data_IF_852493952937
#
_entry.id   IF_852493952937
#
_cell.length_a   1.000
_cell.length_b   1.000
_cell.length_c   1.000
_cell.angle_alpha   90.00
_cell.angle_beta   90.00
_cell.angle_gamma   90.00
#
_symmetry.space_group_name_H-M   'P 1'
#
loop_
_entity.id
_entity.type
_entity.pdbx_description
1 polymer ?
#
# COMPACT_ATOMS: atom_id res chain seq x y z
N UNK A 1 14.65 -5.05 3.80
CA UNK A 1 14.80 -3.64 4.37
C UNK A 1 15.74 -2.79 3.57
N UNK A 2 16.89 -3.27 3.24
CA UNK A 2 18.06 -2.42 2.12
C UNK A 2 17.75 -2.01 0.78
N UNK A 3 16.65 -3.27 0.66
CA UNK A 3 16.25 -2.64 -1.17
C UNK A 3 15.14 -1.72 -1.18
N UNK A 4 14.25 -1.05 -0.60
CA UNK A 4 13.67 -0.25 -0.57
C UNK A 4 14.51 1.04 0.12
N UNK A 5 16.09 1.15 0.95
CA UNK A 5 16.51 2.49 1.01
C UNK A 5 16.65 2.44 -0.48
N UNK A 6 17.23 2.23 -1.38
CA UNK A 6 17.78 2.59 -2.58
C UNK A 6 16.44 3.25 -3.62
N UNK A 7 14.77 2.96 -3.86
CA UNK A 7 13.96 4.13 -3.86
C UNK A 7 13.80 4.87 -3.34
N UNK A 8 14.47 5.62 -2.10
CA UNK A 8 14.15 6.21 -1.26
C UNK A 8 15.53 6.98 -1.26
N UNK A 9 16.12 7.17 -2.09
CA UNK A 9 17.60 7.65 -2.48
C UNK A 9 17.38 8.68 -3.29
N UNK A 10 16.97 9.31 -4.04
CA UNK A 10 16.50 10.67 -4.23
C UNK A 10 14.96 10.98 -4.20
N UNK A 11 15.03 12.40 -3.32
CA UNK A 11 13.94 12.78 -2.77
C UNK A 11 13.46 13.51 -3.63
N UNK A 12 13.51 13.81 -4.77
CA UNK A 12 12.83 14.78 -6.31
C UNK A 12 12.31 13.89 -6.59
N UNK A 13 12.47 12.72 -6.54
CA UNK A 13 11.20 11.89 -7.68
C UNK A 13 10.63 10.52 -6.94
N UNK A 14 10.06 11.35 -5.15
CA UNK A 14 9.15 10.72 -4.54
C UNK A 14 7.95 11.37 -4.75
N UNK A 15 7.11 11.08 -5.02
CA UNK A 15 5.57 11.74 -5.00
C UNK A 15 4.94 12.17 -3.24
N UNK A 16 4.92 13.46 -3.57
CA UNK A 16 4.34 13.91 -1.79
C UNK A 16 2.45 14.24 -2.11
N UNK A 17 2.13 13.89 -3.22
CA UNK A 17 0.41 13.87 -3.38
C UNK A 17 -0.19 12.20 -2.81
N UNK A 18 -1.03 12.62 -1.95
CA UNK A 18 -1.47 11.70 -1.43
C UNK A 18 -2.61 11.14 -2.82
N UNK A 19 -2.83 9.67 -2.75
CA UNK A 19 -3.97 9.31 -3.34
C UNK A 19 -5.65 9.90 -2.73
N UNK A 20 -6.27 10.38 -3.87
CA UNK A 20 -7.47 11.13 -3.21
C UNK A 20 -8.34 9.69 -2.80
N UNK A 21 -8.38 8.97 -3.18
CA UNK A 21 -8.58 7.17 -2.74
C UNK A 21 -8.86 6.79 -1.41
N UNK A 22 -7.50 7.13 -0.58
CA UNK A 22 -7.32 7.27 0.46
C UNK A 22 -8.21 8.25 1.46
N UNK A 23 -8.07 9.36 1.03
CA UNK A 23 -8.58 10.63 1.20
C UNK A 23 -10.28 10.64 1.61
N UNK A 24 -10.54 9.69 0.79
CA UNK A 24 -12.27 9.61 0.10
C UNK A 24 -12.06 8.45 1.18
N UNK A 25 -11.44 7.14 1.38
CA UNK A 25 -11.58 6.57 2.26
C UNK A 25 -11.84 6.67 3.90
N UNK A 26 -10.95 7.64 4.55
CA UNK A 26 -10.57 7.93 5.44
C UNK A 26 -12.47 8.66 5.79
N UNK A 27 -12.85 9.92 4.84
CA UNK A 27 -13.98 10.47 4.75
C UNK A 27 -15.29 9.03 4.96
N UNK A 28 -15.61 7.79 4.67
CA UNK A 28 -16.17 6.97 4.47
C UNK A 28 -15.76 6.18 5.67
N UNK A 29 -14.50 5.93 6.43
CA UNK A 29 -14.35 5.70 7.89
C UNK A 29 -15.05 6.79 8.54
N UNK A 30 -14.85 7.85 8.55
CA UNK A 30 -15.60 8.90 9.56
C UNK A 30 -17.44 8.46 9.17
N UNK A 31 -18.27 8.48 8.86
CA UNK A 31 -19.29 8.43 8.29
C UNK A 31 -19.90 6.67 8.82
N UNK A 32 -19.00 6.05 9.01
CA UNK A 32 -19.12 4.51 9.54
C UNK A 32 -18.80 4.35 11.13
N UNK A 33 -17.96 4.92 11.89
CA UNK A 33 -17.30 4.60 13.06
C UNK A 33 -17.52 6.05 13.92
N UNK A 34 -18.40 6.50 14.87
CA UNK A 34 -18.39 7.27 15.96
C UNK A 34 -17.54 7.63 16.97
N UNK A 35 -16.40 7.84 16.25
CA UNK A 35 -14.49 7.88 17.49
C UNK A 35 -14.12 9.13 16.91
N UNK A 36 -13.88 9.99 17.37
CA UNK A 36 -12.64 10.76 16.64
C UNK A 36 -11.53 11.59 17.89
N UNK A 37 -10.17 11.32 17.42
CA UNK A 37 -10.41 11.40 16.11
C UNK A 37 -9.89 9.42 15.96
N UNK A 38 -10.03 9.06 14.79
CA UNK A 38 -10.09 7.71 13.95
C UNK A 38 -8.30 7.74 14.40
N UNK A 39 -7.67 6.28 14.78
CA UNK A 39 -7.04 5.48 14.41
C UNK A 39 -6.56 4.58 13.15
N UNK A 40 -5.60 5.58 12.54
CA UNK A 40 -5.95 4.49 11.06
C UNK A 40 -4.26 4.56 11.03
N UNK A 41 -3.85 3.40 10.59
CA UNK A 41 -2.25 2.63 10.32
C UNK A 41 -2.20 2.97 8.80
N UNK A 42 -1.45 3.29 8.61
CA UNK A 42 -0.73 3.83 7.22
C UNK A 42 0.56 3.08 6.82
N UNK A 43 0.45 1.51 6.51
CA UNK A 43 1.22 0.16 6.34
C UNK A 43 2.08 0.37 4.89
N UNK A 44 3.77 0.58 4.88
CA UNK A 44 4.61 0.76 3.64
C UNK A 44 4.40 2.05 3.36
N UNK A 45 4.12 3.07 4.55
CA UNK A 45 4.34 4.51 4.58
C UNK A 45 4.78 5.00 3.07
N UNK A 46 6.31 4.68 3.41
CA UNK A 46 7.42 5.03 2.02
C UNK A 46 7.32 6.52 2.99
N UNK A 47 7.76 7.39 2.21
CA UNK A 47 8.03 8.70 3.02
C UNK A 47 7.00 9.66 3.24
N UNK A 48 5.45 8.76 3.25
CA UNK A 48 4.59 9.74 4.29
C UNK A 48 3.70 10.34 3.52
N UNK A 49 3.37 10.86 2.32
CA UNK A 49 2.39 11.07 1.52
C UNK A 49 0.91 10.81 2.14
N UNK A 50 0.81 9.59 2.13
CA UNK A 50 -0.73 9.53 3.03
C UNK A 50 -1.23 9.88 4.39
N UNK A 51 0.27 9.66 5.10
CA UNK A 51 0.31 9.62 6.44
C UNK A 51 0.29 11.10 6.94
N UNK A 52 0.69 12.14 6.05
CA UNK A 52 0.77 13.52 6.10
C UNK A 52 -0.30 14.12 6.03
N UNK A 53 -1.24 13.79 4.86
CA UNK A 53 -2.59 13.74 4.75
C UNK A 53 -3.70 13.62 5.94
N UNK A 54 -3.68 12.07 6.34
CA UNK A 54 -4.55 11.48 7.17
C UNK A 54 -4.03 12.62 8.57
N UNK A 55 -2.93 12.92 8.64
CA UNK A 55 -2.16 13.77 9.92
C UNK A 55 -3.56 14.97 10.11
N UNK A 56 -2.95 15.60 9.00
CA UNK A 56 -3.48 16.76 8.35
C UNK A 56 -5.06 16.98 8.75
N UNK A 57 -5.77 16.31 8.50
CA UNK A 57 -7.42 15.96 8.28
C UNK A 57 -7.40 15.69 10.42
N UNK A 58 -6.58 15.46 10.73
CA UNK A 58 -6.89 15.64 12.15
C UNK A 58 -7.00 13.78 12.71
N UNK A 59 -6.48 13.04 12.17
CA UNK A 59 -6.01 11.51 12.59
C UNK A 59 -5.46 11.28 13.37
N UNK A 60 -5.59 10.47 14.03
CA UNK A 60 -4.01 9.77 15.45
C UNK A 60 -3.41 8.43 13.85
N UNK A 61 -2.24 8.75 13.40
CA UNK A 61 -1.44 8.20 12.58
C UNK A 61 -0.52 7.23 12.90
N UNK A 62 -0.86 6.34 12.75
CA UNK A 62 0.44 5.07 13.19
C UNK A 62 0.88 4.80 11.71
N UNK A 63 2.15 5.03 11.15
CA UNK A 63 2.65 4.88 10.34
C UNK A 63 4.21 3.86 10.20
N UNK A 64 4.06 2.92 9.19
CA UNK A 64 5.50 1.62 9.72
C UNK A 64 5.73 1.93 7.92
N UNK A 65 7.11 1.14 7.83
CA UNK A 65 7.67 0.89 6.64
C UNK A 65 9.13 0.10 6.85
N UNK A 66 9.30 -0.78 6.22
CA UNK A 66 10.43 -1.48 5.75
C UNK A 66 11.76 -0.61 5.55
N UNK A 67 11.43 0.82 5.28
CA UNK A 67 12.93 1.27 4.44
C UNK A 67 13.20 2.35 5.90
N UNK A 68 13.76 2.51 6.05
CA UNK A 68 14.85 3.21 7.54
C UNK A 68 14.60 4.68 6.76
N UNK A 69 15.05 4.68 5.40
CA UNK A 69 15.25 6.24 4.94
C UNK A 69 13.62 6.45 4.36
N UNK A 70 12.88 5.52 4.16
CA UNK A 70 11.45 6.10 3.93
C UNK A 70 10.97 6.46 5.46
N UNK A 71 10.78 5.96 6.04
CA UNK A 71 10.89 6.70 7.70
C UNK A 71 11.20 8.07 8.34
N UNK A 72 12.37 8.28 7.84
CA UNK A 72 13.14 9.62 8.14
C UNK A 72 12.37 10.58 7.18
N UNK A 73 12.56 10.21 6.30
CA UNK A 73 11.44 11.47 5.34
C UNK A 73 10.16 11.38 5.77
N UNK A 74 9.45 10.25 6.32
CA UNK A 74 8.06 10.83 6.37
C UNK A 74 8.02 11.46 7.72
N UNK A 75 9.21 11.37 8.79
CA UNK A 75 9.40 12.19 10.07
C UNK A 75 9.69 13.53 9.87
N UNK A 76 10.65 14.13 8.53
CA UNK A 76 11.29 14.98 8.24
C UNK A 76 9.81 15.55 7.38
N UNK A 77 9.32 15.39 6.54
CA UNK A 77 8.19 15.98 6.13
C UNK A 77 7.16 15.94 7.23
N UNK A 78 6.33 15.25 7.85
CA UNK A 78 5.84 15.61 9.11
C UNK A 78 5.71 16.63 9.88
N UNK A 79 7.43 16.89 10.54
CA UNK A 79 7.85 18.20 10.85
C UNK A 79 7.80 19.51 10.11
N UNK A 80 7.93 19.17 8.82
CA UNK A 80 8.35 20.23 7.99
C UNK A 80 6.56 20.97 7.45
N UNK A 81 5.80 20.01 8.10
CA UNK A 81 4.07 20.16 8.03
C UNK A 81 3.45 20.63 8.97
N UNK A 82 4.36 20.65 10.07
CA UNK A 82 3.43 21.07 11.71
C UNK A 82 2.73 19.93 11.95
N UNK A 83 2.39 18.72 11.97
CA UNK A 83 2.10 17.45 11.91
C UNK A 83 2.97 16.30 12.44
N UNK A 84 2.19 15.40 13.47
CA UNK A 84 2.80 14.46 14.12
C UNK A 84 2.18 13.65 13.98
N UNK A 85 2.92 11.73 13.95
CA UNK A 85 2.56 10.48 13.37
C UNK A 85 3.13 9.41 14.52
N UNK A 86 2.90 8.66 15.11
CA UNK A 86 3.45 7.14 15.32
C UNK A 86 4.23 6.59 14.01
N UNK A 87 5.53 6.36 14.33
CA UNK A 87 6.56 6.21 13.18
C UNK A 87 7.18 4.57 13.94
N UNK A 88 7.52 4.02 12.75
CA UNK A 88 8.27 2.84 13.08
C UNK A 88 8.74 1.85 12.02
N UNK A 89 10.01 1.77 12.09
CA UNK A 89 10.93 0.71 10.95
C UNK A 89 10.48 -0.84 11.29
N UNK A 90 9.24 -1.32 10.57
CA UNK A 90 9.17 -3.01 10.35
C UNK A 90 8.86 -3.39 9.32
N UNK A 91 8.78 -4.36 9.27
CA UNK A 91 8.17 -5.16 7.81
C UNK A 91 6.85 -5.98 7.84
N UNK A 92 5.88 -5.56 6.45
CA UNK A 92 5.01 -5.45 6.06
C UNK A 92 4.07 -6.90 7.12
N UNK A 93 4.82 -7.71 7.55
CA UNK A 93 4.28 -8.89 7.85
C UNK A 93 4.28 -8.99 10.01
N UNK A 94 4.67 -7.58 10.61
CA UNK A 94 4.41 -7.39 11.52
C UNK A 94 3.93 -6.14 12.17
N UNK A 95 2.87 -5.78 12.92
CA UNK A 95 2.62 -4.56 13.95
C UNK A 95 3.10 -4.60 14.90
N UNK A 96 3.92 -2.96 14.34
CA UNK A 96 5.19 -2.44 15.63
C UNK A 96 4.29 -2.63 17.21
N UNK A 97 2.48 -1.82 16.42
CA UNK A 97 2.15 -1.58 18.13
C UNK A 97 1.32 -2.46 18.50
N UNK A 98 1.75 -3.18 19.17
CA UNK A 98 0.61 -4.52 19.87
C UNK A 98 -0.78 -4.40 20.62
N UNK A 99 -0.32 -3.45 21.10
CA UNK A 99 -2.09 -3.04 22.31
C UNK A 99 -2.67 -2.23 21.73
N UNK A 100 -1.99 -1.51 20.39
CA UNK A 100 -3.29 -0.82 19.43
C UNK A 100 -3.76 -1.22 18.47
N UNK A 101 -5.31 -1.61 18.60
CA UNK A 101 -6.39 -1.46 17.54
C UNK A 101 -6.73 -0.55 16.80
N UNK A 102 -7.10 -0.41 15.62
CA UNK A 102 -6.98 0.60 14.18
C UNK A 102 -8.22 0.67 13.70
N UNK A 103 -8.78 1.77 13.93
CA UNK A 103 -10.14 2.18 12.68
C UNK A 103 -10.06 1.97 11.45
N UNK A 104 -9.24 2.20 10.91
CA UNK A 104 -8.62 2.16 9.49
C UNK A 104 -7.24 1.22 9.63
N UNK A 105 -7.26 0.47 8.18
CA UNK A 105 -5.69 0.56 8.21
C UNK A 105 -5.50 0.63 6.49
N UNK A 106 -4.70 0.83 5.89
CA UNK A 106 -4.37 1.53 4.01
C UNK A 106 -2.73 0.77 4.05
N UNK A 107 -2.44 0.04 2.64
CA UNK A 107 -1.56 -0.25 2.33
C UNK A 107 -1.74 -0.24 1.22
N UNK A 108 -0.91 1.34 0.52
CA UNK A 108 -1.13 0.97 -0.81
C UNK A 108 0.02 1.04 -1.60
N UNK A 109 0.15 0.61 -3.18
CA UNK A 109 0.82 0.61 -4.16
C UNK A 109 2.09 -0.60 -3.14
N UNK A 110 1.90 -1.34 -2.81
CA UNK A 110 2.97 -2.04 -1.55
C UNK A 110 2.35 -3.42 -1.56
N UNK A 111 1.35 -4.11 -0.64
CA UNK A 111 1.14 -5.35 -0.51
C UNK A 111 1.17 -6.58 -1.57
N UNK A 112 1.39 -6.23 -2.75
CA UNK A 112 1.88 -7.37 -3.84
C UNK A 112 3.30 -7.17 -3.74
N UNK A 113 4.46 -6.67 -3.00
CA UNK A 113 5.61 -6.48 -3.06
C UNK A 113 6.22 -8.00 -2.26
N UNK A 114 5.85 -8.50 -2.33
CA UNK A 114 5.70 -10.05 -1.58
C UNK A 114 5.69 -11.45 -2.37
N UNK A 115 5.80 -12.60 -1.44
CA UNK A 115 5.38 -13.56 -1.86
C UNK A 115 4.00 -13.89 -1.02
N UNK A 116 3.04 -14.82 -1.54
CA UNK A 116 2.13 -15.22 -1.36
C UNK A 116 1.81 -15.49 0.13
N UNK A 117 2.83 -16.13 0.78
CA UNK A 117 2.71 -16.53 1.89
C UNK A 117 2.71 -15.43 3.41
N UNK A 118 3.79 -14.40 2.58
CA UNK A 118 4.03 -13.38 3.48
C UNK A 118 2.78 -12.40 3.73
N UNK A 119 2.43 -12.33 2.29
CA UNK A 119 0.96 -11.73 2.29
C UNK A 119 -0.36 -12.10 2.72
N UNK A 120 -0.12 -13.35 3.02
CA UNK A 120 -1.22 -13.81 3.82
C UNK A 120 -1.31 -13.53 5.31
N UNK A 121 0.01 -13.19 5.76
CA UNK A 121 0.21 -13.26 6.85
C UNK A 121 0.14 -11.90 7.35
N UNK A 122 0.59 -10.94 6.73
CA UNK A 122 0.40 -9.42 6.20
C UNK A 122 -0.93 -9.23 6.36
N UNK A 123 -2.43 -9.82 5.63
CA UNK A 123 -3.81 -9.75 5.65
C UNK A 123 -3.83 -10.25 7.18
N UNK A 124 -3.27 -11.19 7.47
CA UNK A 124 -3.98 -11.71 9.49
C UNK A 124 -3.71 -10.99 10.18
N UNK A 125 -2.18 -10.45 10.21
CA UNK A 125 -2.06 -9.37 10.66
C UNK A 125 -2.73 -8.00 11.11
N UNK A 126 -2.87 -7.47 9.76
CA UNK A 126 -3.90 -6.32 9.83
C UNK A 126 -5.34 -6.55 10.31
N UNK A 127 -5.32 -8.12 10.68
CA UNK A 127 -7.00 -8.27 10.60
C UNK A 127 -6.99 -8.46 11.84
N UNK A 128 -6.43 -9.18 12.48
CA UNK A 128 -6.00 -8.97 14.08
C UNK A 128 -5.95 -7.55 14.86
N UNK A 129 -5.26 -6.78 14.34
CA UNK A 129 -5.44 -4.90 14.90
C UNK A 129 -6.20 -4.38 14.48
N UNK A 130 -7.30 -4.83 13.63
CA UNK A 130 -8.39 -3.89 12.90
C UNK A 130 -9.35 -3.96 14.28
N UNK A 131 -10.55 -3.37 14.26
CA UNK A 131 -11.02 -2.76 15.70
C UNK A 131 -12.89 -3.53 14.64
N UNK A 132 -13.55 -4.36 15.38
CA UNK A 132 -14.82 -5.00 14.82
C UNK A 132 -15.57 -3.38 14.03
N UNK A 133 -16.00 -3.91 12.71
CA UNK A 133 -15.99 -2.99 11.56
C UNK A 133 -15.04 -1.91 11.15
N UNK A 134 -14.51 -1.89 11.71
CA UNK A 134 -12.82 -1.33 10.90
C UNK A 134 -13.01 -1.76 9.72
N UNK A 135 -11.59 -1.17 8.93
CA UNK A 135 -11.48 -1.06 7.40
C UNK A 135 -9.98 -1.21 7.25
N UNK A 136 -10.04 -2.19 5.79
CA UNK A 136 -8.64 -2.40 5.29
C UNK A 136 -8.90 -1.72 4.16
N UNK A 137 -8.36 -1.28 3.25
CA UNK A 137 -7.98 -0.74 1.57
C UNK A 137 -6.83 -0.68 1.73
N UNK A 138 -6.27 -1.10 0.08
CA UNK A 138 -5.23 -1.61 -0.63
C UNK A 138 -5.53 -1.76 -1.97
N UNK A 139 -4.15 -1.86 -2.65
CA UNK A 139 -4.21 -1.84 -4.18
C UNK A 139 -3.27 -2.75 -4.58
N UNK A 140 -3.23 -3.77 -5.39
CA UNK A 140 -2.23 -4.70 -5.53
C UNK A 140 -2.59 -4.87 -7.07
N UNK A 141 -1.56 -5.45 -7.92
CA UNK A 141 -1.49 -5.67 -9.37
C UNK A 141 -2.16 -6.85 -10.05
N UNK A 142 -2.38 -6.60 -10.55
CA UNK A 142 -3.31 -7.70 -11.54
C UNK A 142 -2.25 -8.69 -12.36
N UNK A 143 -3.22 -9.41 -13.12
CA UNK A 143 -2.61 -10.90 -13.87
C UNK A 143 -2.28 -10.00 -15.02
N UNK A 144 -3.38 -9.15 -15.72
CA UNK A 144 -3.51 -8.18 -16.93
C UNK A 144 -2.47 -7.59 -17.00
N UNK A 145 -1.61 -7.31 -15.98
CA UNK A 145 -0.40 -6.32 -16.49
C UNK A 145 0.64 -7.19 -16.52
N UNK A 146 0.65 -8.49 -16.12
CA UNK A 146 1.87 -9.69 -16.65
C UNK A 146 2.49 -9.02 -17.67
N UNK A 147 3.48 -9.09 -18.51
CA UNK A 147 4.33 -8.45 -19.12
C UNK A 147 4.97 -7.35 -19.09
N UNK A 148 4.53 -6.54 -17.90
CA UNK A 148 5.59 -5.31 -17.86
C UNK A 148 6.26 -5.61 -16.33
N UNK A 149 6.10 -6.65 -15.67
CA UNK A 149 6.78 -7.02 -14.57
C UNK A 149 6.89 -7.67 -13.80
N UNK A 150 6.42 -9.09 -14.80
CA UNK A 150 7.02 -10.51 -14.94
C UNK A 150 8.58 -10.96 -15.97
N UNK A 151 8.89 -9.99 -16.65
CA UNK A 151 9.68 -9.87 -17.20
C UNK A 151 11.59 -10.84 -16.22
N UNK A 152 11.17 -11.03 -15.58
CA UNK A 152 12.26 -11.41 -14.36
C UNK A 152 11.88 -13.45 -14.24
N UNK A 153 12.49 -13.27 -13.18
CA UNK A 153 12.08 -15.37 -12.73
C UNK A 153 11.10 -15.81 -12.24
N UNK A 154 10.04 -16.36 -12.21
CA UNK A 154 9.06 -16.47 -11.18
C UNK A 154 9.43 -17.40 -10.23
N UNK A 155 9.73 -17.19 -8.98
CA UNK A 155 9.73 -17.66 -8.02
C UNK A 155 8.48 -18.44 -7.13
N UNK A 156 7.19 -18.50 -7.44
CA UNK A 156 6.34 -18.67 -6.71
C UNK A 156 4.91 -18.44 -8.05
N UNK A 157 3.78 -19.71 -8.20
CA UNK A 157 2.97 -19.17 -8.99
C UNK A 157 2.55 -17.61 -8.97
N UNK A 158 2.69 -17.22 -9.69
CA UNK A 158 2.49 -15.45 -10.47
C UNK A 158 2.91 -14.32 -9.23
N UNK A 159 4.21 -14.96 -8.83
CA UNK A 159 5.47 -14.28 -7.76
C UNK A 159 6.60 -14.15 -8.94
N UNK A 160 7.27 -12.97 -9.20
CA UNK A 160 8.12 -12.82 -10.40
C UNK A 160 9.29 -11.92 -8.93
N UNK A 161 10.21 -12.22 -9.83
CA UNK A 161 11.38 -11.23 -9.37
C UNK A 161 12.14 -10.75 -10.49
N UNK A 162 12.46 -9.58 -10.46
CA UNK A 162 13.61 -8.92 -11.84
C UNK A 162 14.53 -9.02 -11.02
N UNK A 163 15.69 -9.25 -11.79
CA UNK A 163 17.00 -9.07 -11.97
C UNK A 163 17.67 -7.39 -11.60
N UNK A 164 17.05 -6.69 -12.33
CA UNK A 164 17.72 -4.90 -12.65
C UNK A 164 16.25 -4.39 -12.76
N UNK A 165 16.45 -2.88 -12.09
CA UNK A 165 15.55 -2.00 -12.36
C UNK A 165 15.59 -1.25 -10.70
N UNK A 166 14.48 -0.22 -10.16
CA UNK A 166 14.53 -0.16 -9.19
C UNK A 166 13.97 -0.77 -7.94
N UNK A 167 13.10 -2.08 -8.63
CA UNK A 167 12.79 -3.22 -7.79
C UNK A 167 13.56 -4.39 -7.77
N UNK A 168 14.69 -4.57 -8.18
CA UNK A 168 15.61 -5.67 -8.53
C UNK A 168 15.44 -6.35 -7.29
N UNK A 169 15.32 -7.78 -7.15
CA UNK A 169 15.11 -8.27 -6.26
C UNK A 169 13.82 -8.37 -5.18
N UNK A 170 12.79 -7.76 -5.85
CA UNK A 170 11.99 -7.91 -4.96
C UNK A 170 10.51 -8.64 -5.44
N UNK A 171 10.27 -9.09 -5.21
CA UNK A 171 9.07 -10.20 -5.24
C UNK A 171 7.87 -9.40 -5.58
N UNK A 172 6.75 -9.55 -6.91
CA UNK A 172 6.04 -9.51 -7.32
C UNK A 172 5.12 -10.36 -7.70
N UNK A 173 3.60 -10.01 -6.62
CA UNK A 173 2.18 -11.06 -6.70
C UNK A 173 1.49 -10.96 -7.08
N UNK A 174 1.03 -11.38 -8.31
CA UNK A 174 0.02 -10.94 -9.57
C UNK A 174 -1.38 -11.65 -8.63
N UNK A 175 -2.28 -10.93 -8.72
CA UNK A 175 -3.66 -11.34 -8.55
C UNK A 175 -4.99 -10.95 -9.56
N UNK A 176 -5.46 -12.15 -9.91
CA UNK A 176 -6.62 -12.22 -10.77
C UNK A 176 -7.91 -12.32 -9.11
N UNK A 177 -9.06 -11.90 -9.77
CA UNK A 177 -10.27 -11.92 -8.47
C UNK A 177 -10.29 -12.91 -7.49
N UNK A 178 -10.39 -14.05 -7.98
CA UNK A 178 -10.42 -15.47 -7.48
C UNK A 178 -9.26 -15.31 -6.21
N UNK A 179 -8.38 -15.07 -6.52
CA UNK A 179 -6.91 -15.30 -5.52
C UNK A 179 -7.45 -14.19 -4.43
N UNK A 180 -8.07 -12.78 -5.03
CA UNK A 180 -8.57 -11.83 -4.22
C UNK A 180 -9.00 -12.31 -3.03
N UNK A 181 -10.11 -12.91 -3.65
CA UNK A 181 -11.39 -13.19 -3.12
C UNK A 181 -10.70 -14.46 -1.63
N UNK A 182 -10.05 -15.29 -2.30
CA UNK A 182 -9.61 -15.96 -1.08
C UNK A 182 -8.54 -15.82 -0.10
N UNK A 183 -7.56 -14.45 -0.37
CA UNK A 183 -6.66 -13.83 0.83
C UNK A 183 -7.98 -13.15 1.41
N UNK A 184 -8.93 -12.51 1.34
CA UNK A 184 -9.72 -11.54 1.52
C UNK A 184 -11.18 -12.66 2.36
N UNK A 185 -11.00 -13.65 2.55
CA UNK A 185 -12.27 -14.75 2.88
C UNK A 185 -13.06 -14.28 4.15
N UNK A 186 -12.11 -13.73 5.01
CA UNK A 186 -11.93 -13.69 6.38
C UNK A 186 -12.82 -12.20 6.85
N UNK A 187 -12.80 -11.28 5.57
CA UNK A 187 -13.43 -10.10 5.78
C UNK A 187 -14.44 -9.91 4.51
N UNK A 188 -15.50 -9.12 5.29
CA UNK A 188 -16.75 -8.55 4.48
C UNK A 188 -16.24 -7.83 3.15
N UNK A 189 -16.39 -7.67 2.11
CA UNK A 189 -15.82 -7.23 0.89
C UNK A 189 -16.83 -5.63 0.49
N UNK A 190 -16.54 -4.77 0.54
CA UNK A 190 -17.16 -3.81 0.57
C UNK A 190 -16.79 -3.12 -0.82
N UNK A 191 -15.88 -3.42 -1.43
CA UNK A 191 -15.18 -2.94 -2.98
C UNK A 191 -14.54 -3.82 -3.33
N UNK A 192 -14.18 -4.03 -4.65
CA UNK A 192 -13.37 -4.81 -5.07
C UNK A 192 -13.58 -4.45 -6.78
N UNK A 193 -12.64 -3.46 -7.09
CA UNK A 193 -12.99 -3.20 -8.53
C UNK A 193 -11.59 -3.52 -9.30
N UNK A 194 -11.42 -3.94 -10.66
CA UNK A 194 -10.33 -3.77 -11.38
C UNK A 194 -10.11 -2.62 -12.05
N UNK A 195 -9.18 -1.71 -12.08
CA UNK A 195 -8.84 -0.50 -12.55
C UNK A 195 -7.73 -1.20 -13.79
N UNK A 196 -7.68 -0.08 -15.38
CA UNK A 196 -6.82 -0.09 -16.25
C UNK A 196 -6.49 1.50 -16.48
N UNK A 197 -5.37 1.48 -16.26
CA UNK A 197 -4.50 2.89 -16.25
C UNK A 197 -3.47 2.90 -17.58
N UNK A 198 -4.29 3.25 -18.64
CA UNK A 198 -3.39 3.87 -20.05
C UNK A 198 -2.41 4.84 -20.19
N UNK A 199 -1.40 4.83 -19.91
CA UNK A 199 -0.20 5.74 -20.25
C UNK A 199 -0.01 5.67 -21.59
N UNK A 200 -0.15 7.22 -22.13
CA UNK A 200 -0.07 7.39 -23.55
C UNK A 200 1.60 7.85 -23.15
N UNK A 201 2.45 7.58 -23.39
CA UNK A 201 3.97 8.12 -23.15
C UNK A 201 4.03 9.30 -24.60
N UNK A 202 4.20 10.71 -24.11
CA UNK A 202 4.68 11.50 -25.07
C UNK A 202 6.38 11.38 -24.91
N UNK A 203 6.82 10.65 -26.09
CA UNK A 203 7.75 10.14 -26.42
C UNK A 203 8.08 11.54 -27.09
N UNK A 204 9.10 12.69 -26.97
CA UNK A 204 9.30 13.65 -28.08
C UNK A 204 9.50 13.54 -29.15
N UNK A 205 10.39 12.41 -29.40
CA UNK A 205 11.33 11.45 -30.49
C UNK A 205 11.43 10.66 -31.12
N UNK A 206 10.42 9.42 -30.89
CA UNK A 206 9.84 8.30 -31.49
C UNK A 206 8.62 8.04 -31.65
N UNK A 207 8.11 7.64 -32.61
CA UNK A 207 6.44 7.08 -32.95
C UNK A 207 6.59 5.60 -32.69
N UNK A 208 7.23 5.38 -31.52
CA UNK A 208 5.92 4.09 -31.22
C UNK A 208 5.25 3.73 -29.67
N UNK A 209 4.25 4.27 -30.16
CA UNK A 209 2.74 4.10 -29.63
C UNK A 209 2.95 2.50 -29.01
N UNK A 210 3.69 1.81 -27.70
CA UNK A 210 3.40 1.50 -26.95
C UNK A 210 2.19 1.70 -25.55
N UNK A 211 1.04 1.48 -26.01
CA UNK A 211 -0.09 1.62 -24.83
C UNK A 211 0.38 1.11 -23.65
N UNK A 212 1.55 1.15 -23.13
CA UNK A 212 1.30 0.35 -21.29
C UNK A 212 0.38 0.98 -20.98
N UNK A 213 -0.95 -0.33 -20.76
CA UNK A 213 -1.82 -0.46 -19.90
C UNK A 213 -1.47 -1.19 -18.95
N UNK A 214 -1.64 -0.52 -17.36
CA UNK A 214 -1.02 -1.08 -15.98
C UNK A 214 -2.92 -1.19 -15.90
N UNK A 215 -2.71 -2.67 -15.13
CA UNK A 215 -4.03 -3.06 -14.38
C UNK A 215 -3.64 -3.21 -12.96
N UNK A 216 -4.71 -2.59 -12.12
CA UNK A 216 -4.42 -3.38 -10.60
C UNK A 216 -5.74 -3.27 -10.19
N UNK A 217 -5.98 -4.59 -8.60
CA UNK A 217 -6.97 -4.47 -8.24
C UNK A 217 -7.36 -3.47 -6.73
N UNK A 218 -7.99 -2.34 -7.14
CA UNK A 218 -8.29 -1.94 -5.52
C UNK A 218 -9.29 -3.10 -5.12
N UNK A 219 -9.18 -2.45 -3.58
CA UNK A 219 -10.34 -3.04 -2.57
C UNK A 219 -10.56 -1.96 -1.04
N UNK A 220 -11.39 -2.37 -0.57
CA UNK A 220 -11.83 -1.97 -0.03
C UNK A 220 -12.71 -3.18 1.59
N UNK A 221 -12.27 -3.75 2.49
CA UNK A 221 -12.85 -4.96 3.06
C UNK A 221 -12.80 -4.20 4.47
N UNK A 222 -13.98 -4.99 5.49
CA UNK A 222 -14.81 -4.46 6.87
C UNK A 222 -14.30 -5.83 7.72
N UNK A 223 -13.59 -5.83 8.68
CA UNK A 223 -13.63 -6.60 9.57
C UNK A 223 -14.51 -7.19 10.65
N UNK A 224 -15.24 -8.48 10.52
CA UNK A 224 -16.43 -8.70 11.05
C UNK A 224 -16.15 -9.44 12.49
N UNK A 225 -14.76 -9.62 12.61
CA UNK A 225 -14.76 -9.88 14.16
C UNK A 225 -14.38 -9.61 15.58
#
# INVERSE_FOLDING_TARGET
MAQWDNYFADEDDISRIPQVEVCEFAADLEKCIDTRPLRIWDLCCGAGRHTIALARIGHEVYASDGSVKGIDLTRLWLQKAGHSAETAVAEMTVCPWKEISFHGVICWDSLHHNTIDNIRKTVEEIRLHTVPNGMFMANVISVRSMGHHDTGREIEPHTFVNDDGHEAGIPHHFFDENRLRNLLEKWEILVLAEQVVSYKERSQNTPRVNPFSYSFWGFVVRNLA
#
